data_IF_195712377018
#
_entry.id   IF_195712377018
#
_cell.length_a   1.000
_cell.length_b   1.000
_cell.length_c   1.000
_cell.angle_alpha   90.00
_cell.angle_beta   90.00
_cell.angle_gamma   90.00
#
_symmetry.space_group_name_H-M   'P 1'
#
loop_
_entity.id
_entity.type
_entity.pdbx_description
1 polymer ?
#
# COMPACT_ATOMS: atom_id res chain seq x y z
N UNK A 1 -9.91 -24.80 -4.29
CA UNK A 1 -9.51 -23.91 -4.95
C UNK A 1 -8.24 -24.45 -5.90
N UNK A 2 -8.22 -25.76 -6.63
CA UNK A 2 -6.65 -25.80 -7.50
C UNK A 2 -6.73 -25.00 -8.42
N UNK A 3 -7.89 -24.35 -9.28
CA UNK A 3 -7.94 -23.82 -10.28
C UNK A 3 -7.25 -22.68 -10.75
N UNK A 4 -7.05 -21.58 -10.53
CA UNK A 4 -6.57 -20.27 -10.70
C UNK A 4 -5.54 -19.54 -10.10
N UNK A 5 -4.64 -20.91 -10.12
CA UNK A 5 -3.00 -19.91 -10.26
C UNK A 5 -2.87 -18.97 -11.15
N UNK A 6 -3.01 -19.67 -12.51
CA UNK A 6 -2.68 -18.54 -13.68
C UNK A 6 -3.04 -17.11 -13.45
N UNK A 7 -4.20 -16.70 -13.21
CA UNK A 7 -5.12 -15.77 -12.61
C UNK A 7 -3.53 -15.16 -11.35
N UNK A 8 -3.68 -15.95 -10.12
CA UNK A 8 -3.02 -15.31 -9.15
C UNK A 8 -1.53 -14.96 -9.71
N UNK A 9 -1.11 -15.74 -10.56
CA UNK A 9 0.47 -15.16 -10.89
C UNK A 9 0.55 -14.10 -12.05
N UNK A 10 -0.77 -13.37 -12.76
CA UNK A 10 -0.83 -12.28 -13.41
C UNK A 10 -1.12 -11.20 -12.65
N UNK A 11 -2.01 -11.35 -11.28
CA UNK A 11 -2.24 -10.68 -9.97
C UNK A 11 -0.74 -10.19 -9.50
N UNK A 12 0.02 -10.98 -9.41
CA UNK A 12 1.71 -10.91 -8.58
C UNK A 12 2.52 -10.20 -9.78
N UNK A 13 1.97 -10.04 -10.58
CA UNK A 13 2.91 -9.60 -11.72
C UNK A 13 2.67 -8.25 -12.12
N UNK A 14 1.64 -7.84 -12.53
CA UNK A 14 0.72 -6.57 -12.05
C UNK A 14 1.18 -6.13 -11.04
N UNK A 15 0.83 -6.58 -9.71
CA UNK A 15 0.87 -5.92 -8.39
C UNK A 15 2.54 -5.43 -8.16
N UNK A 16 3.23 -6.01 -8.54
CA UNK A 16 5.12 -6.17 -8.32
C UNK A 16 5.22 -5.15 -9.83
N UNK A 17 4.71 -4.85 -10.80
CA UNK A 17 4.86 -4.01 -11.75
C UNK A 17 4.13 -2.84 -11.26
N UNK A 18 3.01 -2.51 -10.80
CA UNK A 18 2.66 -1.17 -9.74
C UNK A 18 3.91 -0.81 -8.99
N UNK A 19 3.79 -1.81 -8.50
CA UNK A 19 4.84 -1.39 -6.89
C UNK A 19 6.21 -0.63 -7.44
N UNK A 20 6.81 -1.04 -8.64
CA UNK A 20 8.33 -0.30 -9.17
C UNK A 20 7.63 0.52 -9.76
N UNK A 21 7.02 0.66 -10.79
CA UNK A 21 6.73 1.45 -11.17
C UNK A 21 6.52 3.24 -10.61
N UNK A 22 5.29 2.97 -9.78
CA UNK A 22 4.93 4.33 -8.82
C UNK A 22 6.25 4.60 -7.57
N UNK A 23 6.11 3.27 -7.05
CA UNK A 23 7.10 2.92 -6.45
C UNK A 23 8.78 3.98 -6.23
N UNK A 24 9.23 2.63 -7.32
CA UNK A 24 10.76 3.49 -7.84
C UNK A 24 10.67 4.31 -9.19
N UNK A 25 9.79 4.36 -9.22
CA UNK A 25 9.31 5.77 -10.39
C UNK A 25 9.21 7.21 -9.33
N UNK A 26 8.44 6.79 -8.46
CA UNK A 26 8.94 8.09 -7.76
C UNK A 26 9.85 9.05 -7.29
N UNK A 27 11.54 8.02 -7.23
CA UNK A 27 12.58 8.35 -7.06
C UNK A 27 12.79 8.89 -8.28
N UNK A 28 12.69 8.27 -9.41
CA UNK A 28 13.19 9.78 -10.71
C UNK A 28 12.68 10.62 -10.87
N UNK A 29 11.47 10.72 -10.15
CA UNK A 29 10.29 12.18 -10.16
C UNK A 29 10.65 12.77 -9.41
N UNK A 30 11.31 12.28 -8.31
CA UNK A 30 11.93 13.25 -7.32
C UNK A 30 13.24 13.96 -7.42
N UNK A 31 13.79 13.34 -7.71
CA UNK A 31 15.40 13.55 -8.32
C UNK A 31 15.49 14.31 -9.45
N UNK A 32 14.11 14.42 -10.55
CA UNK A 32 13.84 15.46 -11.77
C UNK A 32 14.14 16.78 -10.74
N UNK A 33 12.72 16.79 -10.41
CA UNK A 33 12.12 17.61 -9.47
C UNK A 33 13.54 18.50 -8.48
N UNK A 34 13.92 17.83 -7.94
CA UNK A 34 15.14 18.13 -7.46
C UNK A 34 16.35 18.49 -7.70
N UNK A 35 16.31 18.69 -8.89
CA UNK A 35 18.03 18.54 -9.44
C UNK A 35 19.12 18.20 -9.45
N UNK A 36 18.68 16.38 -9.24
CA UNK A 36 19.74 15.18 -9.05
C UNK A 36 20.08 15.18 -7.54
N UNK A 37 19.57 16.40 -6.67
CA UNK A 37 19.33 15.94 -4.89
C UNK A 37 17.91 15.79 -4.17
N UNK A 38 18.16 14.90 -2.94
CA UNK A 38 17.14 14.80 -2.35
C UNK A 38 17.12 14.96 -1.01
N UNK A 39 16.72 15.39 -0.24
CA UNK A 39 16.40 15.74 0.91
C UNK A 39 15.18 15.19 1.66
N UNK A 40 14.98 15.28 2.58
CA UNK A 40 14.56 14.24 4.33
C UNK A 40 13.11 14.15 3.43
N UNK A 41 12.29 15.57 3.18
CA UNK A 41 11.08 15.77 2.99
C UNK A 41 10.78 15.01 1.19
N UNK A 42 11.95 14.81 0.50
CA UNK A 42 11.70 14.17 -0.79
C UNK A 42 11.16 13.09 -0.59
N UNK A 43 12.30 12.28 0.44
CA UNK A 43 12.67 10.70 0.66
C UNK A 43 11.04 10.84 1.39
N UNK A 44 11.05 11.66 1.95
CA UNK A 44 9.40 11.67 2.82
C UNK A 44 8.12 11.31 1.52
N UNK A 45 8.22 12.10 0.62
CA UNK A 45 7.60 11.86 -0.24
C UNK A 45 7.02 10.72 -0.63
N UNK A 46 8.61 10.19 -1.51
CA UNK A 46 9.01 8.90 -2.00
C UNK A 46 7.97 7.56 -1.25
N UNK A 47 8.42 7.82 0.14
CA UNK A 47 8.29 6.84 1.03
C UNK A 47 6.36 6.41 1.02
N UNK A 48 5.76 7.71 1.15
CA UNK A 48 4.49 7.84 0.81
C UNK A 48 4.27 7.56 -0.75
N UNK A 49 4.46 7.82 -1.49
CA UNK A 49 4.31 6.77 -2.44
C UNK A 49 4.38 5.45 -2.86
N UNK A 50 5.25 4.68 -2.57
CA UNK A 50 5.57 3.31 -1.79
C UNK A 50 4.08 2.67 -1.20
N UNK A 51 4.07 3.60 0.21
CA UNK A 51 2.79 3.32 0.90
C UNK A 51 1.29 3.15 0.07
N UNK A 52 1.14 4.13 -0.75
CA UNK A 52 0.10 4.52 -1.51
C UNK A 52 -0.36 3.34 -2.27
N UNK A 53 0.83 2.97 -2.97
CA UNK A 53 0.89 2.34 -4.37
C UNK A 53 0.86 0.63 -3.79
N UNK A 54 1.39 0.63 -2.53
CA UNK A 54 1.48 -0.82 -1.75
C UNK A 54 -0.53 -1.11 -1.40
N UNK A 55 -0.89 0.26 -0.96
CA UNK A 55 -2.30 -0.28 -0.53
C UNK A 55 -2.90 -0.77 -1.56
N UNK A 56 -3.02 0.27 -2.30
CA UNK A 56 -3.67 0.37 -3.87
C UNK A 56 -3.30 -1.31 -4.10
N UNK A 57 -2.82 -1.79 -4.42
CA UNK A 57 -2.16 -3.17 -4.91
C UNK A 57 -2.74 -4.39 -3.84
N UNK A 58 -2.49 -3.93 -2.91
CA UNK A 58 -3.03 -4.79 -1.42
C UNK A 58 -4.64 -4.41 -1.49
N UNK A 59 -5.76 -3.98 -1.81
CA UNK A 59 -7.41 -3.30 -1.74
C UNK A 59 -7.59 -4.53 -3.19
N UNK A 60 -6.77 -4.36 -4.63
CA UNK A 60 -7.11 -4.38 -5.56
C UNK A 60 -6.93 -6.04 -6.05
N UNK A 61 -5.70 -6.43 -5.35
CA UNK A 61 -5.34 -8.38 -5.57
C UNK A 61 -5.14 -9.08 -4.50
N UNK A 62 -5.38 -8.62 -3.34
CA UNK A 62 -5.10 -9.28 -2.19
C UNK A 62 -5.94 -10.29 -1.90
N UNK A 63 -7.27 -10.08 -2.72
CA UNK A 63 -8.88 -11.09 -2.56
C UNK A 63 -8.14 -12.21 -3.83
N UNK A 64 -7.26 -12.16 -4.87
CA UNK A 64 -7.17 -12.73 -5.94
C UNK A 64 -5.57 -13.58 -5.52
N UNK A 65 -4.84 -13.29 -5.03
CA UNK A 65 -3.17 -13.86 -5.18
C UNK A 65 -2.99 -13.94 -3.84
N UNK A 66 -3.52 -13.11 -2.85
CA UNK A 66 -3.03 -12.45 -1.41
C UNK A 66 -2.23 -11.44 -1.55
N UNK A 67 -1.78 -10.76 -2.75
CA UNK A 67 -0.98 -9.44 -2.82
C UNK A 67 0.41 -9.81 -2.11
N UNK A 68 1.38 -10.87 -2.56
CA UNK A 68 2.44 -10.72 -1.56
C UNK A 68 3.42 -9.72 -2.49
N UNK A 69 3.29 -10.06 -3.15
CA UNK A 69 4.30 -8.58 -4.48
C UNK A 69 6.07 -8.85 -3.95
N UNK A 70 6.60 -9.45 -3.08
CA UNK A 70 7.88 -9.59 -2.35
C UNK A 70 8.34 -10.87 -2.34
N UNK A 71 9.38 -11.81 -2.76
CA UNK A 71 9.59 -12.66 -3.01
C UNK A 71 10.14 -13.14 -1.36
N UNK A 72 10.71 -12.27 -0.27
CA UNK A 72 10.79 -12.13 0.79
C UNK A 72 10.11 -12.60 1.73
N UNK A 73 8.08 -12.12 1.40
CA UNK A 73 7.05 -12.47 1.93
C UNK A 73 6.52 -13.59 1.67
N UNK A 74 6.45 -14.30 0.30
CA UNK A 74 6.16 -15.41 -0.30
C UNK A 74 7.00 -16.58 0.49
N UNK A 75 8.30 -16.68 0.28
CA UNK A 75 8.80 -17.49 0.89
C UNK A 75 8.61 -17.39 2.39
N UNK A 76 8.74 -16.35 3.03
CA UNK A 76 8.49 -16.68 5.01
C UNK A 76 7.16 -17.15 4.83
N UNK A 77 5.80 -16.55 4.51
CA UNK A 77 4.73 -17.63 3.81
C UNK A 77 5.00 -19.13 3.71
N UNK A 78 5.41 -19.07 2.91
CA UNK A 78 5.73 -20.89 2.37
C UNK A 78 6.33 -21.68 3.77
N UNK A 79 7.17 -20.94 3.81
CA UNK A 79 8.01 -21.79 5.31
C UNK A 79 7.22 -21.98 6.70
N UNK A 80 6.88 -21.18 6.76
CA UNK A 80 5.74 -21.09 7.91
C UNK A 80 4.47 -21.29 7.91
N UNK A 81 4.51 -21.94 6.84
CA UNK A 81 3.23 -23.34 6.42
C UNK A 81 1.83 -22.40 5.82
N UNK A 82 1.70 -21.47 5.71
CA UNK A 82 0.78 -20.23 5.38
C UNK A 82 0.58 -19.97 4.03
N UNK A 83 1.42 -20.66 3.39
CA UNK A 83 1.62 -20.55 1.71
C UNK A 83 2.15 -21.99 1.15
N UNK A 84 1.48 -22.25 -0.11
CA UNK A 84 1.80 -23.46 -1.06
C UNK A 84 3.36 -23.18 -1.29
N UNK A 85 4.30 -24.68 -0.85
CA UNK A 85 5.64 -24.17 -1.13
C UNK A 85 5.99 -24.46 -2.69
N UNK A 86 5.04 -25.59 -2.92
CA UNK A 86 5.16 -25.73 -4.58
C UNK A 86 4.43 -24.72 -5.13
N UNK A 87 3.92 -23.29 -4.91
CA UNK A 87 3.74 -22.12 -6.07
C UNK A 87 4.21 -21.19 -5.18
N UNK A 88 5.34 -21.06 -4.66
CA UNK A 88 6.35 -20.40 -3.77
C UNK A 88 7.49 -19.95 -5.32
N UNK A 89 7.87 -20.77 -6.17
CA UNK A 89 8.79 -20.38 -6.99
C UNK A 89 8.03 -19.62 -8.52
N UNK A 90 6.75 -19.83 -8.54
CA UNK A 90 6.02 -19.34 -9.36
C UNK A 90 5.58 -17.73 -9.27
N UNK A 91 5.35 -17.79 -8.16
CA UNK A 91 5.02 -16.60 -7.26
C UNK A 91 6.63 -15.71 -7.74
N UNK A 92 7.35 -15.90 -6.96
CA UNK A 92 8.86 -15.43 -7.48
C UNK A 92 8.73 -14.70 -8.44
N UNK A 93 9.08 -15.88 -9.58
CA UNK A 93 8.93 -15.56 -10.62
C UNK A 93 7.99 -14.51 -11.24
N UNK A 94 6.47 -15.04 -11.18
CA UNK A 94 5.85 -13.51 -11.54
C UNK A 94 5.88 -12.35 -11.62
N UNK A 95 6.43 -12.02 -9.80
CA UNK A 95 6.83 -10.71 -9.33
C UNK A 95 7.96 -10.49 -9.70
N UNK A 96 9.10 -10.97 -9.97
CA UNK A 96 10.29 -10.81 -10.67
C UNK A 96 10.31 -10.03 -12.09
N UNK A 97 9.26 -10.48 -13.06
CA UNK A 97 8.94 -10.33 -14.21
C UNK A 97 8.32 -9.26 -14.26
N UNK A 98 7.11 -9.02 -13.44
CA UNK A 98 6.80 -7.42 -13.05
C UNK A 98 7.33 -6.66 -12.48
N UNK A 99 8.19 -6.77 -11.51
CA UNK A 99 9.28 -5.91 -11.45
C UNK A 99 10.20 -5.22 -12.26
N UNK A 100 10.48 -5.92 -13.33
CA UNK A 100 11.25 -5.79 -14.72
C UNK A 100 10.56 -5.18 -15.76
N UNK A 101 9.11 -5.18 -15.57
CA UNK A 101 8.39 -4.47 -16.59
C UNK A 101 7.97 -3.28 -16.38
N UNK A 102 7.49 -3.19 -14.89
CA UNK A 102 7.92 -1.90 -13.99
C UNK A 102 9.01 -1.05 -14.05
N UNK A 103 10.05 -1.26 -14.38
CA UNK A 103 11.17 -0.86 -14.57
C UNK A 103 11.27 0.07 -16.40
N UNK A 104 11.06 -1.42 -16.86
CA UNK A 104 11.50 -0.64 -18.27
C UNK A 104 9.75 0.43 -18.91
N UNK A 105 8.65 0.58 -18.14
CA UNK A 105 8.28 1.43 -17.87
C UNK A 105 8.19 2.75 -17.38
N UNK A 106 8.84 2.35 -16.81
CA UNK A 106 10.00 3.83 -16.35
C UNK A 106 10.83 4.55 -17.28
N UNK A 107 11.57 3.65 -17.31
CA UNK A 107 12.77 4.53 -18.85
C UNK A 107 11.74 4.75 -19.85
N UNK A 108 10.68 4.19 -20.44
CA UNK A 108 9.49 4.33 -21.41
C UNK A 108 8.79 5.81 -21.19
N UNK A 109 8.69 6.10 -19.77
CA UNK A 109 7.60 7.39 -19.17
C UNK A 109 8.85 8.18 -19.09
N UNK A 110 10.07 7.92 -18.31
CA UNK A 110 11.00 8.94 -18.12
C UNK A 110 12.27 9.43 -19.52
N UNK A 111 12.33 8.31 -19.94
CA UNK A 111 13.59 8.02 -20.92
C UNK A 111 15.16 7.93 -20.46
N UNK A 112 16.25 7.85 -21.31
CA UNK A 112 17.61 7.95 -20.81
C UNK A 112 17.40 8.76 -19.57
N UNK A 113 16.54 9.40 -18.48
CA UNK A 113 17.17 10.29 -17.74
C UNK A 113 16.54 9.55 -16.24
N UNK A 114 15.64 8.30 -16.76
CA UNK A 114 15.74 7.23 -15.32
C UNK A 114 16.65 6.80 -15.12
N UNK A 115 17.73 6.28 -16.31
CA UNK A 115 18.94 5.62 -15.91
C UNK A 115 20.20 6.50 -16.00
N UNK A 116 20.36 7.41 -15.85
CA UNK A 116 21.22 8.64 -15.89
C UNK A 116 21.35 9.14 -14.65
N UNK A 117 19.90 9.54 -13.83
CA UNK A 117 19.89 10.05 -12.87
C UNK A 117 19.72 9.61 -11.60
N UNK A 118 19.09 8.33 -11.77
CA UNK A 118 18.11 7.52 -10.57
C UNK A 118 18.59 6.09 -10.75
N UNK A 119 18.89 5.11 -12.21
CA UNK A 119 19.42 4.46 -12.19
C UNK A 119 18.03 3.45 -11.84
N UNK A 120 16.92 3.98 -12.16
CA UNK A 120 15.63 3.47 -12.59
C UNK A 120 15.07 3.60 -11.35
N UNK A 121 15.63 3.75 -10.31
CA UNK A 121 15.09 4.18 -8.91
C UNK A 121 15.54 2.76 -7.96
N UNK A 122 16.60 2.40 -8.32
CA UNK A 122 17.19 1.39 -7.37
C UNK A 122 17.88 1.32 -6.67
N UNK A 123 17.78 0.47 -5.19
CA UNK A 123 18.26 0.88 -4.36
C UNK A 123 20.19 0.34 -4.08
N UNK A 124 20.68 1.11 -3.90
CA UNK A 124 21.97 0.90 -3.15
C UNK A 124 22.42 0.84 -1.76
N UNK A 125 23.56 0.53 -1.31
CA UNK A 125 24.33 1.27 -0.31
C UNK A 125 25.16 2.32 0.35
N UNK A 126 24.35 3.16 1.15
CA UNK A 126 24.27 4.45 1.46
C UNK A 126 25.98 4.89 1.28
N UNK A 127 26.85 5.66 1.48
CA UNK A 127 27.86 6.20 1.60
C UNK A 127 28.56 5.77 3.09
N UNK A 128 29.53 4.84 2.52
CA UNK A 128 29.90 4.22 4.80
C UNK A 128 28.79 3.06 5.21
N UNK A 129 28.16 2.83 4.45
CA UNK A 129 27.53 1.77 4.90
C UNK A 129 27.75 0.19 4.35
N UNK A 130 28.12 -0.73 5.27
CA UNK A 130 28.61 -2.01 5.14
C UNK A 130 27.93 -2.46 4.79
N UNK A 131 28.34 -4.05 3.80
CA UNK A 131 27.26 -4.63 3.59
C UNK A 131 26.66 -5.85 4.86
N UNK A 132 27.41 -5.76 6.28
CA UNK A 132 26.47 -6.62 7.20
C UNK A 132 25.39 -5.17 7.75
N UNK A 133 25.43 -4.22 7.64
CA UNK A 133 24.91 -2.93 8.22
C UNK A 133 23.43 -2.93 7.02
N UNK A 134 23.77 -3.05 5.95
CA UNK A 134 22.82 -3.08 5.14
C UNK A 134 21.82 -4.25 5.57
N UNK A 135 22.77 -5.35 5.55
CA UNK A 135 21.64 -6.09 5.94
C UNK A 135 21.04 -6.30 6.96
N UNK A 136 21.41 -5.81 7.64
CA UNK A 136 20.20 -5.49 9.75
C UNK A 136 19.48 -4.33 10.07
N UNK A 137 20.09 -3.54 8.22
CA UNK A 137 18.90 -2.26 8.39
C UNK A 137 17.97 -2.59 7.49
N UNK A 138 17.73 -3.45 6.31
CA UNK A 138 16.98 -4.30 5.78
C UNK A 138 16.02 -5.29 6.04
N UNK A 139 16.68 -5.81 6.72
CA UNK A 139 16.26 -6.92 7.96
C UNK A 139 15.12 -6.34 8.77
N UNK A 140 15.34 -5.08 9.25
CA UNK A 140 14.88 -4.82 10.53
C UNK A 140 13.48 -4.20 9.83
N UNK A 141 13.62 -3.26 8.67
CA UNK A 141 12.55 -2.96 7.97
C UNK A 141 11.55 -3.98 7.47
N UNK A 142 11.87 -5.36 7.19
CA UNK A 142 10.87 -6.38 6.49
C UNK A 142 10.59 -7.19 8.01
N UNK A 143 11.59 -7.13 9.25
CA UNK A 143 10.75 -7.05 9.77
C UNK A 143 9.65 -6.65 10.48
N UNK A 144 9.39 -5.49 11.00
CA UNK A 144 8.03 -4.69 10.87
C UNK A 144 7.10 -5.10 9.64
N UNK A 145 7.73 -4.86 8.61
CA UNK A 145 6.42 -4.96 7.59
C UNK A 145 5.77 -6.84 7.45
N UNK A 146 6.80 -7.76 7.66
CA UNK A 146 6.23 -8.88 7.73
C UNK A 146 4.94 -9.10 9.40
N UNK A 147 5.82 -8.50 10.56
CA UNK A 147 4.84 -8.29 11.54
C UNK A 147 3.77 -7.80 11.80
N UNK A 148 3.77 -6.86 10.75
CA UNK A 148 2.51 -6.16 10.28
C UNK A 148 1.40 -7.19 9.51
N UNK A 149 2.03 -7.52 8.25
CA UNK A 149 1.16 -8.30 7.29
C UNK A 149 0.76 -9.47 8.08
N UNK A 150 1.41 -10.12 9.39
CA UNK A 150 1.19 -10.83 10.07
C UNK A 150 0.17 -10.99 10.67
N UNK A 151 -0.05 -9.72 11.64
CA UNK A 151 -1.06 -8.96 12.74
C UNK A 151 -2.60 -8.74 11.96
N UNK A 152 -2.24 -8.48 10.68
CA UNK A 152 -3.38 -8.29 9.79
C UNK A 152 -4.27 -8.29 8.87
N UNK A 153 -3.02 -9.12 7.89
CA UNK A 153 -3.85 -9.78 6.77
C UNK A 153 -3.53 -11.62 7.06
N UNK A 154 -3.06 -11.91 7.76
CA UNK A 154 -2.89 -13.57 8.01
C UNK A 154 -3.93 -13.30 9.10
N UNK A 155 -3.99 -13.20 10.10
CA UNK A 155 -4.40 -13.54 11.50
C UNK A 155 -6.14 -12.66 11.05
N UNK A 156 -6.86 -13.18 11.08
CA UNK A 156 -8.73 -13.36 10.71
C UNK A 156 -8.99 -12.27 12.35
N UNK A 157 -8.27 -12.60 13.10
CA UNK A 157 -8.93 -11.57 13.79
C UNK A 157 -8.63 -10.37 14.05
N UNK A 158 -8.16 -9.77 12.80
CA UNK A 158 -7.83 -8.23 13.02
C UNK A 158 -8.89 -7.51 12.45
N UNK A 159 -8.94 -6.41 12.83
CA UNK A 159 -9.95 -5.64 12.36
C UNK A 159 -10.23 -5.36 10.60
N UNK A 160 -10.92 -5.73 10.01
CA UNK A 160 -11.48 -6.13 8.49
C UNK A 160 -10.99 -4.81 7.64
N UNK A 161 -10.57 -4.73 6.65
CA UNK A 161 -10.17 -4.03 5.67
C UNK A 161 -9.16 -2.71 6.22
N UNK A 162 -8.18 -2.91 7.35
CA UNK A 162 -7.05 -2.03 7.51
C UNK A 162 -5.83 -2.84 6.98
N UNK A 163 -5.89 -4.33 6.57
CA UNK A 163 -4.78 -4.49 6.19
C UNK A 163 -3.50 -3.84 5.14
N UNK A 164 -4.49 -3.16 4.02
CA UNK A 164 -3.89 -2.71 3.02
C UNK A 164 -3.23 -1.28 3.02
N UNK A 165 -4.07 -0.53 3.98
CA UNK A 165 -3.44 0.56 4.36
C UNK A 165 -2.07 0.53 5.34
N UNK A 166 -2.38 -0.49 6.49
CA UNK A 166 -1.48 0.09 7.44
C UNK A 166 -0.22 -0.98 6.84
N UNK A 167 -0.03 -1.87 6.18
CA UNK A 167 0.56 -2.75 5.65
C UNK A 167 1.52 -0.92 4.54
N UNK A 168 0.62 -0.83 4.01
CA UNK A 168 1.27 0.59 3.54
C UNK A 168 2.07 1.09 4.09
N UNK A 169 1.83 1.75 4.96
CA UNK A 169 2.03 2.65 6.58
C UNK A 169 3.19 2.02 6.83
N UNK A 170 3.24 0.69 6.91
CA UNK A 170 4.96 0.03 7.42
C UNK A 170 6.20 0.13 6.26
N UNK A 171 5.59 0.16 4.96
CA UNK A 171 6.52 0.47 3.78
C UNK A 171 6.85 1.81 4.34
N UNK A 172 5.81 3.34 4.04
CA UNK A 172 6.75 3.83 4.51
C UNK A 172 7.69 4.46 5.70
N UNK A 173 7.45 3.59 6.98
CA UNK A 173 7.64 3.75 8.23
C UNK A 173 9.04 3.11 8.16
N UNK A 174 9.57 2.09 7.56
CA UNK A 174 10.75 1.89 7.35
C UNK A 174 11.31 2.59 5.93
N UNK A 175 10.74 3.11 5.34
CA UNK A 175 12.01 4.26 4.22
C UNK A 175 12.17 5.22 5.12
N UNK A 176 11.40 5.60 5.85
CA UNK A 176 11.77 6.51 6.71
C UNK A 176 13.10 6.28 7.43
N UNK A 177 13.20 5.12 8.15
CA UNK A 177 14.21 4.88 8.65
C UNK A 177 15.73 4.89 7.61
N UNK A 178 15.34 3.68 7.05
CA UNK A 178 16.54 3.01 6.47
C UNK A 178 16.73 3.57 4.65
N UNK A 179 15.62 4.32 4.28
CA UNK A 179 15.71 4.95 3.27
C UNK A 179 17.13 5.46 2.93
N UNK A 180 17.82 6.52 4.08
CA UNK A 180 18.99 7.31 3.63
C UNK A 180 20.65 6.26 3.52
N UNK A 181 20.12 5.25 4.31
CA UNK A 181 21.01 3.90 4.56
C UNK A 181 21.34 2.54 3.36
N UNK A 182 20.20 2.65 2.98
CA UNK A 182 19.77 1.22 2.04
C UNK A 182 18.77 1.57 0.94
N UNK A 183 18.56 2.76 0.72
CA UNK A 183 17.16 2.91 -0.04
C UNK A 183 16.01 2.22 0.22
N UNK A 184 15.84 1.51 1.31
CA UNK A 184 14.28 1.11 1.78
C UNK A 184 13.97 0.37 0.83
N UNK A 185 14.39 -1.43 0.54
CA UNK A 185 14.48 -1.77 -0.05
C UNK A 185 12.57 -2.82 0.28
N UNK A 186 13.54 -3.93 1.35
CA UNK A 186 12.65 -4.78 2.03
C UNK A 186 11.72 -5.75 1.27
N UNK A 187 12.62 -5.86 -0.36
CA UNK A 187 11.64 -6.49 -1.40
C UNK A 187 12.93 -7.16 -2.24
N UNK A 188 13.04 -8.35 -2.61
CA UNK A 188 13.95 -8.31 -3.61
C UNK A 188 13.65 -8.45 -5.23
N UNK A 189 12.36 -8.48 -5.51
CA UNK A 189 11.77 -8.08 -6.98
C UNK A 189 12.06 -6.79 -6.85
N UNK A 190 11.43 -5.52 -5.74
CA UNK A 190 11.11 -4.49 -5.44
C UNK A 190 13.11 -3.96 -6.42
N UNK A 191 14.01 -4.43 -5.94
CA UNK A 191 15.18 -4.10 -6.62
C UNK A 191 16.34 -4.82 -7.43
N UNK A 192 15.43 -6.07 -7.93
CA UNK A 192 15.60 -6.83 -8.88
C UNK A 192 15.14 -5.89 -10.39
N UNK A 193 14.15 -5.68 -10.12
CA UNK A 193 13.54 -5.05 -11.27
C UNK A 193 14.14 -3.89 -12.10
N UNK A 194 14.20 -2.72 -11.04
CA UNK A 194 15.55 -1.97 -11.45
C UNK A 194 17.10 -2.21 -11.76
N UNK A 195 17.53 -3.32 -11.07
CA UNK A 195 18.42 -3.45 -11.65
C UNK A 195 18.94 -3.73 -12.94
N UNK A 196 18.04 -5.01 -13.24
CA UNK A 196 17.94 -5.55 -14.45
C UNK A 196 18.04 -4.66 -15.58
N UNK A 197 16.97 -3.70 -15.57
CA UNK A 197 16.56 -3.00 -16.22
C UNK A 197 17.52 -1.52 -16.62
N UNK A 198 17.91 -1.38 -15.12
CA UNK A 198 19.59 -0.04 -15.48
C UNK A 198 20.01 -0.76 -16.58
N UNK A 199 20.93 -2.16 -16.15
CA UNK A 199 21.63 -2.57 -17.08
C UNK A 199 21.66 -2.78 -18.27
N UNK A 200 20.25 -3.34 -18.53
CA UNK A 200 19.99 -3.05 -20.16
C UNK A 200 20.12 -1.90 -20.67
N UNK A 201 20.05 -0.57 -19.61
CA UNK A 201 20.28 0.53 -20.77
C UNK A 201 21.41 1.09 -20.51
N UNK A 202 22.24 0.48 -20.24
CA UNK A 202 23.50 0.93 -19.89
C UNK A 202 24.17 1.36 -18.73
N UNK A 203 23.62 1.83 -17.74
CA UNK A 203 23.55 2.32 -16.20
C UNK A 203 24.12 1.22 -15.70
N UNK A 204 25.35 2.01 -14.55
CA UNK A 204 25.80 1.49 -13.64
C UNK A 204 25.30 0.47 -12.30
N UNK A 205 24.94 -0.11 -12.33
CA UNK A 205 23.83 -1.71 -11.36
C UNK A 205 25.12 -2.14 -10.57
N UNK A 206 25.05 -2.07 -9.19
CA UNK A 206 25.74 -2.57 -8.05
C UNK A 206 25.33 -3.86 -7.70
N UNK A 207 25.32 -4.94 -8.49
CA UNK A 207 25.01 -6.45 -8.34
C UNK A 207 25.62 -7.12 -7.30
N UNK A 208 26.70 -6.87 -6.93
CA UNK A 208 27.81 -7.33 -5.66
C UNK A 208 26.81 -6.94 -4.47
N UNK A 209 25.89 -5.91 -4.60
CA UNK A 209 24.96 -5.70 -3.10
C UNK A 209 23.89 -5.92 -3.60
N UNK A 210 23.48 -7.09 -4.22
CA UNK A 210 22.19 -7.50 -4.46
C UNK A 210 21.88 -8.58 -3.39
N UNK A 211 22.72 -9.44 -3.05
CA UNK A 211 22.80 -9.98 -1.29
C UNK A 211 22.33 -9.27 -0.51
N UNK A 212 22.36 -8.51 -0.18
CA UNK A 212 21.89 -7.68 0.94
C UNK A 212 20.40 -7.15 1.00
N UNK A 213 19.74 -7.20 -0.46
CA UNK A 213 18.44 -7.08 -0.63
C UNK A 213 17.75 -8.26 -0.55
N UNK A 214 18.42 -9.25 -0.91
CA UNK A 214 17.58 -10.60 -0.34
C UNK A 214 17.94 -11.31 1.19
N UNK A 215 19.43 -10.98 1.42
CA UNK A 215 19.77 -11.88 2.31
C UNK A 215 19.05 -10.93 4.26
N UNK A 216 18.89 -9.55 3.74
CA UNK A 216 18.08 -8.60 4.93
C UNK A 216 16.63 -9.26 4.88
N UNK A 217 16.12 -8.81 3.81
CA UNK A 217 14.49 -9.21 3.43
C UNK A 217 13.98 -10.51 4.39
N UNK A 218 14.91 -11.58 3.61
CA UNK A 218 14.23 -12.58 3.93
C UNK A 218 14.19 -13.20 5.35
N UNK A 219 15.52 -12.74 6.00
CA UNK A 219 15.91 -12.78 7.71
C UNK A 219 14.92 -12.34 8.32
N UNK A 220 14.58 -10.63 7.82
CA UNK A 220 13.76 -10.51 8.76
C UNK A 220 12.41 -10.29 8.81
N UNK A 221 11.95 -10.98 7.48
CA UNK A 221 9.98 -11.71 7.19
C UNK A 221 10.25 -12.88 8.15
N UNK A 222 11.76 -13.75 7.90
CA UNK A 222 11.31 -15.00 9.24
C UNK A 222 11.03 -14.50 10.74
N UNK A 223 11.85 -13.67 10.55
CA UNK A 223 11.74 -13.10 12.51
C UNK A 223 10.50 -12.26 12.50
N UNK A 224 9.85 -11.40 11.51
CA UNK A 224 8.33 -10.83 11.87
C UNK A 224 7.65 -11.99 12.20
N UNK A 225 7.39 -12.97 10.97
CA UNK A 225 6.50 -14.36 11.71
C UNK A 225 6.87 -15.13 13.00
N UNK A 226 8.06 -15.05 13.66
CA UNK A 226 8.48 -15.96 14.53
C UNK A 226 7.98 -14.95 15.64
N UNK A 227 8.21 -13.44 15.74
CA UNK A 227 7.64 -12.46 16.57
C UNK A 227 6.54 -12.44 16.61
N UNK A 228 6.02 -12.31 15.91
CA UNK A 228 3.96 -12.56 15.52
C UNK A 228 3.62 -13.79 16.60
N UNK A 229 3.79 -15.00 15.89
CA UNK A 229 3.52 -15.83 16.21
C UNK A 229 3.97 -16.81 18.04
N UNK A 230 4.92 -16.09 18.45
CA UNK A 230 5.67 -15.98 19.68
C UNK A 230 4.86 -14.99 20.68
N UNK A 231 4.61 -13.63 20.76
CA UNK A 231 4.35 -12.30 21.26
C UNK A 231 3.72 -12.16 20.67
N UNK A 232 3.13 -11.03 19.81
CA UNK A 232 1.89 -10.55 19.36
C UNK A 232 0.86 -11.27 19.21
N UNK A 233 0.69 -12.27 18.80
CA UNK A 233 -0.54 -12.96 18.58
C UNK A 233 -1.24 -12.84 20.07
N UNK A 234 -2.62 -12.88 19.46
CA UNK A 234 -3.74 -12.87 20.54
C UNK A 234 -4.25 -14.11 20.74
N UNK A 235 -4.07 -14.54 22.49
CA UNK A 235 -5.15 -15.41 22.50
C UNK A 235 -6.62 -15.78 22.67
N UNK A 236 -6.78 -14.37 22.53
CA UNK A 236 -8.28 -14.61 22.20
C UNK A 236 -9.40 -15.13 20.72
N UNK A 237 -10.17 -16.61 21.03
CA UNK A 237 -10.66 -16.85 19.79
C UNK A 237 -11.84 -15.82 20.09
N UNK A 238 -12.07 -15.71 18.53
CA UNK A 238 -12.70 -15.12 17.72
C UNK A 238 -14.10 -16.19 17.08
N UNK A 239 -15.45 -16.20 17.20
CA UNK A 239 -16.30 -17.32 16.84
C UNK A 239 -15.59 -17.41 15.14
N UNK A 240 -15.61 -18.65 14.73
CA UNK A 240 -15.73 -18.80 13.44
C UNK A 240 -16.15 -18.47 11.82
N UNK A 241 -17.07 -17.70 12.04
CA UNK A 241 -17.50 -16.84 11.09
C UNK A 241 -17.49 -15.50 10.67
N UNK A 242 -16.33 -15.18 10.97
CA UNK A 242 -15.77 -13.18 10.65
C UNK A 242 -15.24 -13.57 9.03
N UNK A 243 -15.61 -13.38 8.04
CA UNK A 243 -15.37 -13.13 6.86
C UNK A 243 -14.28 -12.85 6.63
N UNK A 244 -13.40 -12.54 5.78
CA UNK A 244 -12.23 -11.84 4.90
C UNK A 244 -12.78 -10.86 4.60
N UNK A 245 -12.46 -9.71 5.31
CA UNK A 245 -13.05 -8.33 4.57
C UNK A 245 -12.07 -7.78 3.29
N UNK A 246 -12.55 -8.13 2.21
CA UNK A 246 -12.24 -7.39 0.88
C UNK A 246 -13.70 -6.86 0.38
N UNK A 247 -14.46 -7.27 1.10
CA UNK A 247 -15.97 -7.43 0.68
C UNK A 247 -16.47 -5.54 0.48
N UNK A 248 -16.10 -5.43 -1.27
CA UNK A 248 -16.58 -4.49 -1.66
C UNK A 248 -18.14 -5.03 -2.41
N UNK A 249 -18.77 -5.26 -1.72
CA UNK A 249 -20.23 -5.74 -1.77
C UNK A 249 -21.36 -4.65 -2.31
N UNK A 250 -20.81 -3.41 -3.46
CA UNK A 250 -22.43 -3.12 -3.52
C UNK A 250 -23.37 -4.00 -3.73
N UNK A 251 -24.28 -4.32 -2.82
CA UNK A 251 -25.83 -5.03 -2.52
C UNK A 251 -26.31 -3.91 -2.80
N UNK A 252 -26.76 -2.96 -3.86
CA UNK A 252 -27.46 -2.14 -4.32
C UNK A 252 -29.09 -2.85 -4.94
N UNK A 253 -29.51 -3.46 -3.93
CA UNK A 253 -30.99 -3.67 -3.64
C UNK A 253 -31.75 -2.92 -3.57
N UNK A 254 -32.77 -2.24 -4.12
CA UNK A 254 -33.36 -1.15 -3.98
C UNK A 254 -34.95 -2.44 -3.28
N UNK A 255 -34.94 -1.64 -2.56
CA UNK A 255 -36.37 -2.33 -1.77
C UNK A 255 -37.41 -1.68 -2.97
N UNK A 256 -38.22 -2.62 -3.04
CA UNK A 256 -39.75 -2.04 -4.04
C UNK A 256 -40.26 -1.54 -2.72
N UNK A 257 -40.91 -0.25 -2.98
CA UNK A 257 -41.79 0.41 -2.02
C UNK A 257 -43.35 -0.17 -2.40
N UNK A 258 -43.86 -1.17 -1.97
CA UNK A 258 -44.77 -1.63 -1.88
C UNK A 258 -45.47 -2.65 -0.29
N UNK A 259 -46.70 -1.65 0.18
CA UNK A 259 -46.94 -2.89 1.11
C UNK A 259 -47.80 -2.05 2.54
N UNK A 260 -48.65 -1.48 2.36
CA UNK A 260 -49.33 -0.53 3.79
C UNK A 260 -48.74 -0.73 4.96
N UNK A 261 -48.59 -0.05 5.91
CA UNK A 261 -48.13 -0.26 7.45
C UNK A 261 -50.17 0.00 8.35
N UNK A 262 -50.34 -0.95 8.91
CA UNK A 262 -51.16 -0.71 9.87
C UNK A 262 -50.55 -1.20 10.90
N UNK A 263 -50.79 -0.23 11.87
CA UNK A 263 -50.62 -0.21 13.24
C UNK A 263 -48.96 -0.21 13.72
N UNK A 264 -48.53 0.55 14.25
CA UNK A 264 -48.75 1.01 15.98
C UNK A 264 -47.65 2.39 15.64
N UNK A 265 -48.39 3.51 16.10
CA UNK A 265 -47.59 5.03 16.76
C UNK A 265 -46.53 4.87 17.94
N UNK A 266 -45.45 4.55 17.80
CA UNK A 266 -44.43 5.26 19.03
C UNK A 266 -44.46 6.62 19.08
N UNK A 267 -44.97 7.23 19.71
CA UNK A 267 -44.46 8.84 19.71
C UNK A 267 -42.98 8.72 20.53
N UNK A 268 -42.57 8.88 19.34
CA UNK A 268 -41.05 9.48 19.72
C UNK A 268 -41.05 11.47 20.21
N UNK A 269 -40.71 12.06 21.26
CA UNK A 269 -40.70 13.26 21.80
C UNK A 269 -39.81 14.19 20.37
N UNK A 270 -40.05 15.05 20.06
CA UNK A 270 -39.26 16.22 19.22
C UNK A 270 -38.31 16.82 20.52
N UNK A 271 -37.23 16.41 19.81
CA UNK A 271 -36.64 17.48 20.22
C UNK A 271 -36.35 18.82 19.91
N UNK A 272 -36.75 19.58 20.14
CA UNK A 272 -36.90 21.59 20.03
C UNK A 272 -35.17 21.84 19.62
N UNK A 273 -34.54 22.24 18.33
CA UNK A 273 -33.99 22.82 17.93
C UNK A 273 -33.57 24.27 18.35
N UNK A 274 -33.44 24.87 18.98
CA UNK A 274 -32.70 26.03 19.59
C UNK A 274 -32.47 27.36 18.73
N UNK A 275 -33.02 27.23 17.23
CA UNK A 275 -32.57 28.41 16.39
C UNK A 275 -34.07 29.23 15.35
N UNK A 276 -35.38 28.50 15.70
CA UNK A 276 -36.20 28.73 14.42
C UNK A 276 -36.91 30.02 15.15
N UNK A 277 -36.48 30.09 16.24
CA UNK A 277 -37.76 31.37 17.12
C UNK A 277 -37.08 32.79 16.60
N UNK A 278 -36.29 32.95 15.57
CA UNK A 278 -35.83 34.32 15.88
C UNK A 278 -36.59 34.98 14.26
N UNK A 279 -37.28 34.22 13.27
CA UNK A 279 -37.61 34.75 11.66
C UNK A 279 -39.34 34.76 11.80
N UNK A 280 -40.02 34.31 12.33
CA UNK A 280 -41.69 34.50 12.56
C UNK A 280 -41.82 35.09 13.53
N UNK A 281 -41.22 36.66 13.96
CA UNK A 281 -41.95 37.48 14.45
C UNK A 281 -41.56 38.50 13.80
N UNK A 282 -41.18 38.52 12.41
CA UNK A 282 -41.47 39.94 12.03
C UNK A 282 -42.26 40.16 11.21
N UNK A 283 -43.24 39.32 10.66
CA UNK A 283 -44.37 39.05 9.41
C UNK A 283 -45.96 39.32 10.09
N UNK A 284 -45.81 39.55 11.59
CA UNK A 284 -47.11 39.80 12.20
C UNK A 284 -47.80 41.25 12.42
N UNK A 285 -46.41 42.59 12.19
CA UNK A 285 -46.98 43.92 12.05
C UNK A 285 -46.99 44.49 10.93
N UNK A 286 -48.15 44.85 9.88
CA UNK A 286 -47.54 45.81 8.69
C UNK A 286 -47.79 47.44 9.40
N UNK A 287 -47.14 48.09 8.77
CA UNK A 287 -47.02 49.08 9.06
C UNK A 287 -46.32 49.51 7.40
N UNK A 288 -47.15 50.14 6.84
CA UNK A 288 -47.36 50.64 5.15
C UNK A 288 -46.10 52.14 5.52
N UNK A 289 -45.08 52.13 4.56
CA UNK A 289 -44.76 52.86 3.88
C UNK A 289 -44.13 53.03 2.62
N UNK A 290 -44.97 53.99 1.77
CA UNK A 290 -44.87 54.03 0.53
C UNK A 290 -43.59 55.26 -0.26
N UNK A 291 -42.78 54.49 -0.90
CA UNK A 291 -42.61 55.80 -1.97
C UNK A 291 -41.72 55.09 -3.02
N UNK A 292 -41.73 55.94 -4.03
CA UNK A 292 -41.87 55.67 -5.83
C UNK A 292 -40.17 55.90 -6.21
N UNK A 293 -39.91 55.07 -7.25
CA UNK A 293 -38.43 55.49 -8.02
C UNK A 293 -38.64 56.27 -9.03
N UNK A 294 -36.88 56.74 -9.16
CA UNK A 294 -36.74 57.75 -9.90
C UNK A 294 -34.95 57.91 -9.92
N UNK A 295 -34.63 57.78 -11.51
CA UNK A 295 -33.63 58.35 -12.08
C UNK A 295 -32.13 58.74 -10.66
N UNK A 296 -30.90 57.72 -11.54
CA UNK A 296 -30.11 57.31 -13.46
C UNK A 296 -29.18 58.31 -13.21
N UNK A 297 -28.33 57.22 -13.68
CA UNK A 297 -26.78 57.69 -14.18
C UNK A 297 -26.04 56.48 -13.32
#
# INVERSE_FOLDING_TARGET
>A
MVGDLPRRLVAEAIGTMLLVLFGAGSIVAALVLGDGKLDYAGLGVISLSFAVVVAIVIYAFGSTSGAHINPAVTIALAVSRRFPWAEAPFYIVAQLFGAFVGGLLIVAGFGQRAVDLAGVGLTKLGVGVSYGQGILLEALGTFLLLLTIMALAVDRRAPSGWAGLVIGLAVACEIFLIGPFTNGSVNPARTFGPYLTNSLFGGDTPWAQFGVYIAGPVIGAMLGVLVYDLVARPVRELPETAEQGTAGEIVGEREPLDGSPGGTVCEIPEARLPHEDRIRDREAHGVRRRWRPGHGR
#
